data_IF_815754463005
#
_entry.id   IF_815754463005
#
_cell.length_a   1.000
_cell.length_b   1.000
_cell.length_c   1.000
_cell.angle_alpha   90.00
_cell.angle_beta   90.00
_cell.angle_gamma   90.00
#
_symmetry.space_group_name_H-M   'P 1'
#
loop_
_entity.id
_entity.type
_entity.pdbx_description
1 polymer ?
#
# COMPACT_ATOMS: atom_id res chain seq x y z
N UNK A 1 29.94 -50.72 35.12
CA UNK A 1 29.13 -50.08 36.50
C UNK A 1 29.92 -49.65 37.51
N UNK A 2 29.70 -48.65 38.09
CA UNK A 2 28.80 -47.77 38.69
C UNK A 2 27.76 -46.69 37.72
N UNK A 3 27.01 -46.17 36.85
CA UNK A 3 25.31 -45.93 37.61
C UNK A 3 25.32 -44.84 37.81
N UNK A 4 25.04 -43.56 36.74
CA UNK A 4 24.37 -42.17 37.48
C UNK A 4 22.64 -42.85 37.51
N UNK A 5 22.09 -42.02 38.73
CA UNK A 5 20.83 -41.63 39.21
C UNK A 5 20.14 -40.67 38.88
N UNK A 6 19.63 -40.35 38.30
CA UNK A 6 18.36 -39.43 37.99
C UNK A 6 16.96 -39.56 38.30
N UNK A 7 16.59 -39.39 39.26
CA UNK A 7 15.44 -39.18 39.94
C UNK A 7 14.38 -38.15 38.70
N UNK A 8 13.25 -38.68 38.36
CA UNK A 8 11.84 -39.03 38.98
C UNK A 8 11.34 -37.52 39.01
N UNK A 9 10.44 -36.40 38.56
CA UNK A 9 8.77 -36.89 38.44
C UNK A 9 7.89 -36.13 37.65
N UNK A 10 7.25 -36.31 36.69
CA UNK A 10 5.40 -36.40 36.80
C UNK A 10 5.45 -34.78 36.40
N UNK A 11 4.23 -34.34 35.80
CA UNK A 11 3.08 -34.97 35.37
C UNK A 11 2.42 -34.04 34.30
N UNK A 12 0.99 -34.37 34.28
CA UNK A 12 -0.35 -33.52 33.78
C UNK A 12 -0.20 -32.75 32.18
N UNK A 13 -0.94 -32.94 31.51
CA UNK A 13 -2.47 -33.63 31.52
C UNK A 13 -3.21 -33.71 29.91
N UNK A 14 -3.82 -34.14 29.74
CA UNK A 14 -4.53 -34.65 28.02
C UNK A 14 -5.46 -33.54 27.78
N UNK A 15 -5.32 -33.45 26.42
CA UNK A 15 -6.50 -33.72 25.22
C UNK A 15 -7.80 -33.22 25.34
N UNK A 16 -8.33 -31.76 24.85
CA UNK A 16 -9.25 -31.50 24.43
C UNK A 16 -9.33 -30.93 22.93
N UNK A 17 -10.79 -31.61 22.59
CA UNK A 17 -11.65 -31.62 21.30
C UNK A 17 -12.05 -30.74 21.21
N UNK A 18 -11.86 -30.49 19.06
CA UNK A 18 -12.83 -29.85 18.11
C UNK A 18 -13.93 -28.82 18.82
N UNK A 19 -13.96 -27.57 17.28
CA UNK A 19 -15.72 -27.42 16.99
C UNK A 19 -15.00 -26.45 15.78
N UNK A 20 -15.32 -27.64 14.46
CA UNK A 20 -15.49 -26.81 13.60
C UNK A 20 -17.14 -26.50 13.41
N UNK A 21 -17.30 -25.07 12.98
CA UNK A 21 -18.78 -24.83 12.60
C UNK A 21 -18.60 -23.45 10.60
N UNK A 22 -18.21 -24.47 9.90
CA UNK A 22 -18.63 -23.64 8.56
C UNK A 22 -20.17 -23.92 8.35
N UNK A 23 -20.72 -23.24 7.59
CA UNK A 23 -21.95 -23.15 7.22
C UNK A 23 -22.85 -21.99 7.71
N UNK A 24 -23.75 -20.93 7.24
CA UNK A 24 -24.49 -20.89 6.13
C UNK A 24 -24.49 -19.72 5.78
N UNK A 25 -24.03 -19.60 4.05
CA UNK A 25 -24.60 -18.35 3.21
C UNK A 25 -26.22 -19.00 3.30
N UNK A 26 -26.97 -17.71 3.38
CA UNK A 26 -28.26 -17.43 2.39
C UNK A 26 -28.79 -16.37 2.36
N UNK A 27 -28.72 -15.77 1.03
CA UNK A 27 -29.78 -14.96 -0.03
C UNK A 27 -30.21 -13.85 1.04
N UNK A 28 -30.40 -12.55 0.47
CA UNK A 28 -31.33 -11.74 -0.11
C UNK A 28 -30.68 -11.34 -1.59
N UNK A 29 -31.85 -11.38 -2.26
CA UNK A 29 -31.68 -11.13 -4.22
C UNK A 29 -32.53 -10.15 -4.47
N UNK A 30 -32.53 -9.43 -5.38
CA UNK A 30 -33.34 -8.54 -6.39
C UNK A 30 -33.82 -7.17 -5.30
N UNK A 31 -33.97 -6.24 -6.02
CA UNK A 31 -34.25 -5.63 -7.74
C UNK A 31 -33.79 -4.70 -8.47
N UNK A 32 -33.40 -4.76 -9.73
CA UNK A 32 -32.82 -3.60 -10.37
C UNK A 32 -33.94 -2.71 -11.35
N UNK A 33 -33.60 -1.77 -11.69
CA UNK A 33 -33.86 -0.83 -12.87
C UNK A 33 -33.20 0.62 -12.58
N UNK A 34 -32.10 1.34 -13.18
CA UNK A 34 -32.06 1.48 -14.79
C UNK A 34 -33.19 3.17 -14.68
N UNK A 35 -33.33 3.91 -15.55
CA UNK A 35 -31.69 4.14 -16.15
C UNK A 35 -32.08 6.56 -16.35
N UNK A 36 -30.77 6.69 -17.00
CA UNK A 36 -30.81 7.76 -17.36
C UNK A 36 -31.29 9.47 -16.59
N UNK A 37 -30.31 11.02 -16.65
CA UNK A 37 -29.69 11.18 -18.26
C UNK A 37 -28.76 12.75 -17.49
N UNK A 38 -27.84 12.50 -18.38
CA UNK A 38 -27.18 14.17 -19.12
C UNK A 38 -26.03 14.79 -18.17
N UNK A 39 -25.23 14.97 -18.72
CA UNK A 39 -24.01 15.53 -19.05
C UNK A 39 -24.77 17.22 -18.63
N UNK A 40 -24.01 18.30 -17.80
CA UNK A 40 -22.92 18.99 -17.96
C UNK A 40 -21.70 19.73 -17.12
N UNK A 41 -20.93 20.42 -17.50
CA UNK A 41 -20.06 21.26 -17.12
C UNK A 41 -19.87 22.12 -15.98
N UNK A 42 -18.58 21.95 -15.53
CA UNK A 42 -18.08 23.21 -14.72
C UNK A 42 -16.53 22.25 -14.02
N UNK A 43 -15.61 23.11 -14.22
CA UNK A 43 -14.44 23.08 -13.51
C UNK A 43 -14.25 23.04 -12.00
N UNK A 44 -14.32 21.57 -11.78
CA UNK A 44 -14.51 21.89 -9.90
C UNK A 44 -12.96 21.26 -9.78
N UNK A 45 -11.98 21.85 -9.28
CA UNK A 45 -11.17 22.28 -8.63
C UNK A 45 -11.15 20.95 -7.66
N UNK A 46 -10.24 19.76 -7.95
CA UNK A 46 -10.28 18.51 -6.98
C UNK A 46 -9.51 18.90 -6.04
N UNK A 47 -10.17 19.34 -4.91
CA UNK A 47 -9.66 19.61 -3.73
C UNK A 47 -9.81 18.03 -3.03
N UNK A 48 -8.86 17.08 -2.80
CA UNK A 48 -9.25 15.92 -2.56
C UNK A 48 -8.80 16.39 -0.21
N UNK A 49 -10.49 16.27 -0.32
CA UNK A 49 -10.49 16.28 1.48
C UNK A 49 -9.89 14.55 2.00
N UNK A 50 -9.44 14.71 3.08
CA UNK A 50 -8.53 13.89 4.03
C UNK A 50 -9.88 12.50 4.36
N UNK A 51 -9.04 11.14 4.64
CA UNK A 51 -9.70 10.55 5.22
C UNK A 51 -8.96 9.19 5.20
N UNK A 52 -8.04 8.94 6.19
CA UNK A 52 -7.95 7.71 7.20
C UNK A 52 -6.40 7.49 7.80
N UNK A 53 -6.83 8.28 9.19
CA UNK A 53 -5.99 7.47 10.08
C UNK A 53 -3.80 6.65 9.81
N UNK A 54 -3.35 7.83 10.05
CA UNK A 54 -1.96 7.14 9.88
C UNK A 54 -1.14 8.28 9.24
N UNK A 55 -0.50 9.35 9.48
CA UNK A 55 0.41 9.89 8.56
C UNK A 55 -0.19 10.78 7.25
N UNK A 56 -0.92 11.51 7.45
CA UNK A 56 -0.93 11.98 5.47
C UNK A 56 0.47 12.46 4.56
N UNK A 57 1.03 11.53 4.37
CA UNK A 57 2.05 11.72 3.45
C UNK A 57 1.89 12.94 2.66
N UNK A 58 2.14 13.65 2.17
CA UNK A 58 1.52 14.46 0.90
C UNK A 58 2.06 14.35 -0.31
N UNK A 59 1.02 13.79 -0.90
CA UNK A 59 1.17 13.17 -2.49
C UNK A 59 1.29 13.93 -3.70
N UNK A 60 2.23 14.13 -4.48
CA UNK A 60 2.03 14.82 -6.10
C UNK A 60 2.34 13.86 -6.83
N UNK A 61 1.03 13.80 -7.64
CA UNK A 61 0.43 13.01 -9.18
C UNK A 61 1.72 13.30 -10.05
N UNK A 62 2.19 12.36 -10.20
CA UNK A 62 2.75 12.77 -11.74
C UNK A 62 2.08 11.91 -13.30
N UNK A 63 0.86 11.60 -12.73
CA UNK A 63 -0.40 10.97 -13.77
C UNK A 63 -0.07 9.54 -13.56
N UNK A 64 -1.71 9.29 -14.74
CA UNK A 64 -1.13 7.52 -14.94
C UNK A 64 -1.06 6.66 -13.46
N UNK A 65 -1.65 6.89 -12.64
CA UNK A 65 -1.67 6.48 -10.78
C UNK A 65 -0.13 6.48 -10.45
N UNK A 66 1.04 7.33 -10.70
CA UNK A 66 1.95 7.43 -10.59
C UNK A 66 2.13 8.65 -9.59
N UNK A 67 2.73 8.65 -8.14
CA UNK A 67 2.81 9.56 -7.04
C UNK A 67 4.40 10.02 -6.48
N UNK A 68 4.61 11.10 -6.11
CA UNK A 68 5.43 11.27 -5.57
C UNK A 68 5.11 11.94 -4.20
N UNK A 69 6.23 11.44 -3.04
CA UNK A 69 5.65 11.35 -1.59
C UNK A 69 6.70 11.62 -1.19
N UNK A 70 6.96 12.48 -0.08
CA UNK A 70 8.36 13.06 0.92
C UNK A 70 7.60 12.02 2.52
N UNK A 71 8.52 11.09 2.87
CA UNK A 71 7.92 10.72 4.85
C UNK A 71 9.12 10.42 4.76
N UNK A 72 8.85 10.29 6.52
CA UNK A 72 10.12 10.05 7.58
C UNK A 72 9.62 8.37 7.54
N UNK A 73 10.78 7.53 7.70
CA UNK A 73 11.47 6.38 8.14
C UNK A 73 12.19 5.77 9.23
N UNK A 74 11.79 5.21 10.20
CA UNK A 74 13.28 5.04 10.94
C UNK A 74 13.85 6.31 11.18
N UNK A 75 13.53 7.72 11.49
CA UNK A 75 14.56 8.52 11.30
C UNK A 75 14.99 8.91 10.22
N UNK A 76 14.96 8.55 8.80
CA UNK A 76 15.04 9.22 7.53
C UNK A 76 14.30 9.54 6.85
N UNK A 77 14.83 10.46 6.43
CA UNK A 77 13.96 10.93 4.91
C UNK A 77 14.36 9.99 3.84
N UNK A 78 12.79 9.83 3.44
CA UNK A 78 12.47 8.90 1.99
C UNK A 78 11.89 9.74 1.07
N UNK A 79 11.58 9.97 -0.23
CA UNK A 79 11.25 10.28 -1.40
C UNK A 79 10.84 9.51 -2.17
N UNK A 80 9.49 8.68 -2.06
CA UNK A 80 9.08 7.66 -2.71
C UNK A 80 8.43 8.13 -4.03
N UNK A 81 8.60 7.25 -4.92
CA UNK A 81 8.47 7.74 -6.78
C UNK A 81 7.56 6.07 -7.08
N UNK A 82 6.25 6.18 -7.11
CA UNK A 82 5.60 4.87 -7.00
C UNK A 82 4.13 4.57 -7.54
N UNK A 83 4.01 4.06 -8.76
CA UNK A 83 2.69 3.05 -9.08
C UNK A 83 1.97 2.81 -8.27
N UNK A 84 0.67 3.43 -8.07
CA UNK A 84 -0.59 2.62 -7.04
C UNK A 84 -1.39 2.02 -7.91
N UNK A 85 -2.13 1.03 -7.45
CA UNK A 85 -3.10 0.09 -8.34
C UNK A 85 -4.29 0.18 -7.54
N UNK A 86 -5.68 0.27 -7.87
CA UNK A 86 -6.83 0.48 -7.14
C UNK A 86 -7.47 -1.26 -7.06
N UNK A 87 -7.59 -1.17 -5.41
CA UNK A 87 -8.04 -2.41 -5.02
C UNK A 87 -9.38 -2.29 -4.49
N UNK A 88 -10.52 -2.70 -4.42
CA UNK A 88 -11.84 -2.39 -4.13
C UNK A 88 -11.91 -1.01 -3.55
N UNK A 89 -11.68 -0.16 -4.46
CA UNK A 89 -12.05 1.44 -4.31
C UNK A 89 -10.62 2.22 -3.30
N UNK A 90 -9.69 0.95 -2.87
CA UNK A 90 -8.75 1.79 -2.21
C UNK A 90 -7.69 2.18 -3.01
N UNK A 91 -6.71 2.78 -2.75
CA UNK A 91 -5.52 3.19 -3.87
C UNK A 91 -4.34 2.31 -3.25
N UNK A 92 -3.73 1.56 -3.24
CA UNK A 92 -2.57 0.83 -2.55
C UNK A 92 -1.06 1.01 -3.37
N UNK A 93 -0.29 1.14 -2.58
CA UNK A 93 1.24 0.95 -3.50
C UNK A 93 1.48 -0.18 -3.87
N UNK A 94 1.50 -0.55 -5.30
CA UNK A 94 2.33 -1.23 -6.31
C UNK A 94 3.88 -1.48 -6.14
N UNK A 95 4.07 -2.63 -6.88
CA UNK A 95 5.30 -3.22 -6.55
C UNK A 95 6.19 -2.63 -7.54
N UNK A 96 6.30 -1.73 -8.12
CA UNK A 96 6.82 -1.08 -9.38
C UNK A 96 6.68 0.53 -8.52
N UNK A 97 8.06 0.94 -8.30
CA UNK A 97 8.79 2.22 -7.58
C UNK A 97 9.92 2.34 -6.98
N UNK A 98 10.19 3.46 -6.47
CA UNK A 98 11.55 3.36 -5.38
C UNK A 98 11.05 4.10 -4.18
N UNK A 99 11.88 4.20 -3.39
CA UNK A 99 12.52 4.68 -2.05
C UNK A 99 13.76 5.81 -2.55
N UNK A 100 13.83 7.00 -2.88
CA UNK A 100 15.47 7.62 -2.81
C UNK A 100 15.00 8.06 -1.28
N UNK A 101 16.73 7.86 -1.00
CA UNK A 101 17.38 8.74 0.29
C UNK A 101 17.34 9.95 -0.49
N UNK A 102 17.67 11.32 0.59
CA UNK A 102 17.60 12.79 0.87
C UNK A 102 19.02 12.82 -0.48
N UNK A 103 19.87 12.09 -0.50
CA UNK A 103 21.19 12.47 -0.82
C UNK A 103 21.10 11.85 -2.64
N UNK A 104 20.76 10.71 -2.66
CA UNK A 104 20.24 10.03 -3.74
C UNK A 104 19.32 11.27 -4.79
N UNK A 105 18.30 11.60 -4.44
CA UNK A 105 17.26 12.81 -4.68
C UNK A 105 18.33 14.10 -5.33
N UNK A 106 18.86 14.75 -4.37
CA UNK A 106 20.08 15.61 -4.80
C UNK A 106 20.91 15.36 -5.65
N UNK A 107 21.53 14.14 -6.07
CA UNK A 107 22.34 13.44 -7.37
C UNK A 107 21.10 13.30 -8.59
N UNK A 108 19.92 13.01 -7.96
CA UNK A 108 19.21 13.18 -9.32
C UNK A 108 18.56 14.57 -9.80
N UNK A 109 18.74 15.69 -8.97
CA UNK A 109 18.48 16.85 -9.35
C UNK A 109 19.39 17.38 -10.00
N UNK A 110 20.63 17.15 -9.50
CA UNK A 110 22.05 17.60 -10.36
C UNK A 110 22.37 17.13 -11.96
N UNK A 111 21.06 15.92 -12.36
CA UNK A 111 21.47 15.03 -13.33
C UNK A 111 20.49 14.74 -14.39
N UNK A 112 19.59 16.80 -13.59
CA UNK A 112 17.99 16.54 -14.68
C UNK A 112 18.51 16.58 -16.16
N UNK A 113 19.62 17.97 -16.42
CA UNK A 113 19.67 18.20 -17.12
C UNK A 113 20.28 17.22 -18.51
N UNK A 114 21.63 16.72 -18.03
CA UNK A 114 22.35 15.29 -18.73
C UNK A 114 20.72 14.37 -19.27
N UNK A 115 19.67 14.40 -18.18
CA UNK A 115 19.13 13.54 -18.38
C UNK A 115 17.72 13.84 -19.72
N UNK A 116 17.38 15.20 -19.55
CA UNK A 116 16.52 15.91 -20.40
C UNK A 116 17.36 16.18 -21.79
N UNK A 117 18.58 16.42 -21.94
CA UNK A 117 19.34 15.73 -23.39
C UNK A 117 19.41 14.33 -23.97
N UNK A 118 19.31 13.61 -22.87
CA UNK A 118 19.39 11.73 -23.21
C UNK A 118 17.75 11.89 -24.06
N UNK A 119 16.46 12.57 -23.01
CA UNK A 119 15.12 12.53 -23.75
C UNK A 119 15.22 13.01 -24.84
N UNK A 120 15.80 14.47 -25.16
CA UNK A 120 15.99 15.12 -25.92
C UNK A 120 16.39 13.96 -27.67
N UNK A 121 16.97 13.34 -27.40
CA UNK A 121 18.12 12.50 -28.27
C UNK A 121 17.43 11.20 -28.85
N UNK A 122 16.36 10.62 -28.01
CA UNK A 122 15.55 9.52 -28.27
C UNK A 122 14.39 9.67 -28.66
N UNK A 123 13.65 11.01 -28.67
CA UNK A 123 12.20 11.33 -28.79
C UNK A 123 12.85 11.94 -30.51
#
# INVERSE_FOLDING_TARGET
>A
MPKHKTLTSSDSDSEGERKVKAKLRKDQSKKRKADQNQNETTAKRVTSQPNSSGGSDEKISLGKMKFVSVREFKGKILIDIREFYENNGEMKPGKKGISLQAEQWQKLKQSIDDIDEKIHQLC
#
